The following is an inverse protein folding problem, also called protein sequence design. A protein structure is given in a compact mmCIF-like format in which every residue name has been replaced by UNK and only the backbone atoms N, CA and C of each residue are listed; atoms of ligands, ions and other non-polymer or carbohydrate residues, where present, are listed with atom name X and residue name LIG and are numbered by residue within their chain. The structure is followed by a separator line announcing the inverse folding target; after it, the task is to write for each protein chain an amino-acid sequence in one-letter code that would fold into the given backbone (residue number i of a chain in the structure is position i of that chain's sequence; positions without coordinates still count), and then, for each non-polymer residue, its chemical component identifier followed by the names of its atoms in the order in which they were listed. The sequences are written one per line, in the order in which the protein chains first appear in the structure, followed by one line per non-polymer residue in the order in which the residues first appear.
data_IF_647698966293
#
_entry.id   IF_647698966293
#
_cell.length_a   1.000
_cell.length_b   1.000
_cell.length_c   1.000
_cell.angle_alpha   90.00
_cell.angle_beta   90.00
_cell.angle_gamma   90.00
#
_symmetry.space_group_name_H-M   'P 1'
#
loop_
_entity.id
_entity.type
_entity.pdbx_description
1 polymer ?
#
# COMPACT_ATOMS: atom_id res chain seq x y z
N UNK A 1 -19.20 16.42 3.54
CA UNK A 1 -17.75 15.90 3.87
C UNK A 1 -17.26 16.83 4.22
N UNK A 2 -16.74 17.43 5.13
CA UNK A 2 -15.40 18.29 5.26
C UNK A 2 -14.60 18.21 4.43
N UNK A 3 -13.50 19.36 3.71
CA UNK A 3 -12.67 19.45 2.44
C UNK A 3 -11.12 19.31 3.46
N UNK A 4 -11.08 18.47 3.73
CA UNK A 4 -9.40 18.26 4.16
C UNK A 4 -8.43 18.55 3.23
N UNK A 5 -7.84 20.31 3.62
CA UNK A 5 -7.09 20.85 2.91
C UNK A 5 -5.49 20.06 3.40
N UNK A 6 -4.60 20.42 2.47
CA UNK A 6 -2.89 20.10 2.71
C UNK A 6 -2.21 18.82 2.77
N UNK A 7 -3.15 17.65 2.49
CA UNK A 7 -3.25 16.29 2.06
C UNK A 7 -1.59 16.21 1.75
N UNK A 8 -1.36 16.65 0.83
CA UNK A 8 0.05 16.43 -0.30
C UNK A 8 1.08 16.86 0.88
N UNK A 9 1.09 17.81 1.36
CA UNK A 9 2.33 18.00 2.35
C UNK A 9 2.67 16.82 3.57
N UNK A 10 1.15 16.32 4.43
CA UNK A 10 1.48 14.98 4.89
C UNK A 10 2.17 13.81 4.31
N UNK A 11 1.52 13.26 2.71
CA UNK A 11 1.76 12.43 2.59
C UNK A 11 3.49 12.77 1.76
N UNK A 12 3.77 13.66 1.67
CA UNK A 12 5.07 14.04 1.43
C UNK A 12 6.19 14.26 2.69
N UNK A 13 5.69 14.36 3.94
CA UNK A 13 6.49 14.51 4.69
C UNK A 13 7.32 13.48 5.00
N UNK A 14 8.78 13.28 5.13
CA UNK A 14 9.81 12.66 5.63
C UNK A 14 9.21 11.46 6.57
N UNK A 15 8.69 11.63 7.34
CA UNK A 15 8.60 10.69 8.54
C UNK A 15 7.02 9.91 8.20
N UNK A 16 6.14 10.69 6.70
CA UNK A 16 5.30 9.32 6.31
C UNK A 16 5.94 8.70 5.94
N UNK A 17 7.05 9.14 4.59
CA UNK A 17 7.24 8.32 3.74
C UNK A 17 8.47 7.11 4.29
N UNK A 18 9.16 7.50 5.92
CA UNK A 18 9.65 6.55 6.64
C UNK A 18 9.01 5.44 7.12
N UNK A 19 7.65 5.81 7.26
CA UNK A 19 6.54 4.80 7.62
C UNK A 19 5.75 4.33 6.76
N UNK A 20 5.94 4.71 5.49
CA UNK A 20 5.09 3.75 4.17
C UNK A 20 6.84 2.92 3.74
N UNK A 21 7.63 3.51 3.99
CA UNK A 21 8.81 2.35 3.02
C UNK A 21 8.71 0.86 4.60
N UNK A 22 8.80 1.59 6.01
CA UNK A 22 8.89 0.42 6.50
C UNK A 22 7.34 -0.90 6.29
N UNK A 23 6.33 0.12 6.31
CA UNK A 23 5.00 -1.08 5.78
C UNK A 23 5.51 -1.42 4.61
N UNK A 24 5.77 -0.79 3.60
CA UNK A 24 5.89 -1.62 2.40
C UNK A 24 7.10 -2.64 2.33
N UNK A 25 8.14 -2.88 2.93
CA UNK A 25 8.97 -4.16 3.30
C UNK A 25 8.33 -5.36 4.29
N UNK A 26 6.93 -5.28 4.78
CA UNK A 26 6.83 -6.09 5.44
C UNK A 26 6.89 -7.20 4.69
N UNK A 27 7.48 -8.36 4.79
CA UNK A 27 6.95 -9.98 4.06
C UNK A 27 7.88 -9.64 3.15
N UNK A 28 8.54 -8.57 2.38
CA UNK A 28 9.27 -9.00 0.84
C UNK A 28 10.47 -8.15 0.86
N UNK A 29 10.92 -7.98 2.40
CA UNK A 29 12.37 -7.29 2.99
C UNK A 29 13.68 -8.35 1.99
N UNK A 30 13.35 -9.36 2.27
CA UNK A 30 14.66 -10.17 0.95
C UNK A 30 14.69 -9.95 -0.27
N UNK A 31 13.88 -9.32 -0.65
CA UNK A 31 13.80 -9.57 -2.28
C UNK A 31 14.88 -8.55 -2.80
N UNK A 32 15.51 -8.85 -3.85
CA UNK A 32 16.35 -7.69 -4.20
C UNK A 32 16.18 -6.38 -4.58
N UNK A 33 14.98 -6.26 -5.26
CA UNK A 33 14.86 -4.94 -5.61
C UNK A 33 13.96 -4.14 -4.24
N UNK A 34 14.16 -4.63 -3.16
CA UNK A 34 13.61 -4.13 -1.62
C UNK A 34 14.81 -4.05 -0.88
N UNK A 35 15.96 -5.35 -0.86
CA UNK A 35 17.07 -4.39 -0.15
C UNK A 35 18.14 -3.76 -0.83
N UNK A 36 18.14 -3.78 -2.43
CA UNK A 36 19.06 -2.31 -3.04
C UNK A 36 18.09 -1.27 -2.27
N UNK A 37 16.60 -0.82 -2.16
CA UNK A 37 16.43 0.57 -1.91
C UNK A 37 16.40 0.56 -0.73
N UNK A 38 16.79 -0.68 0.04
CA UNK A 38 16.68 -0.34 1.65
C UNK A 38 18.52 -0.02 2.10
N UNK A 39 19.24 -0.29 1.26
CA UNK A 39 20.25 -0.17 1.43
C UNK A 39 21.14 1.48 1.55
N UNK A 40 20.28 2.07 0.37
CA UNK A 40 20.32 3.55 0.77
C UNK A 40 18.82 4.36 0.67
N UNK A 41 18.79 3.60 1.53
CA UNK A 41 17.06 4.35 2.19
C UNK A 41 16.93 5.74 2.41
N UNK A 42 17.88 6.38 3.53
CA UNK A 42 17.92 7.59 3.59
C UNK A 42 17.97 8.42 2.27
N UNK A 43 18.91 8.30 1.39
CA UNK A 43 19.12 8.97 0.09
C UNK A 43 18.01 8.89 -1.01
N UNK A 44 17.34 7.88 -1.40
CA UNK A 44 15.78 7.70 -2.01
C UNK A 44 14.80 8.10 -1.20
N UNK A 45 14.47 8.38 -0.24
CA UNK A 45 13.10 8.73 0.39
C UNK A 45 13.62 10.57 0.30
N UNK A 46 14.81 10.79 0.38
CA UNK A 46 15.12 12.30 0.22
C UNK A 46 15.03 12.51 -1.05
N UNK A 47 15.69 11.99 -2.08
CA UNK A 47 15.10 11.87 -3.52
C UNK A 47 13.71 12.09 -4.02
N UNK A 48 12.88 11.01 -3.33
CA UNK A 48 11.44 10.94 -3.48
C UNK A 48 11.03 12.40 -2.99
N UNK A 49 10.84 12.70 -1.60
CA UNK A 49 10.46 13.52 -0.67
C UNK A 49 10.73 14.65 -2.19
N UNK A 50 12.22 15.39 -2.65
CA UNK A 50 12.06 16.20 -3.42
C UNK A 50 11.24 16.31 -4.75
N UNK A 51 11.37 15.01 -5.26
CA UNK A 51 10.44 14.60 -6.29
C UNK A 51 8.84 14.94 -6.71
N UNK A 52 8.68 14.31 -5.48
CA UNK A 52 6.64 14.65 -4.53
C UNK A 52 6.54 16.69 -4.25
N UNK A 53 7.66 16.87 -3.60
CA UNK A 53 7.36 18.32 -3.79
C UNK A 53 7.60 19.15 -4.79
N UNK A 54 8.78 18.96 -5.50
CA UNK A 54 8.47 19.63 -7.04
C UNK A 54 7.86 18.67 -8.01
N UNK A 55 7.35 17.93 -7.96
CA UNK A 55 5.81 17.62 -8.50
C UNK A 55 6.42 16.55 -9.87
N UNK A 56 7.15 16.36 -9.96
CA UNK A 56 8.68 15.35 -10.76
C UNK A 56 8.58 14.24 -10.70
N UNK A 57 7.80 13.87 -9.97
CA UNK A 57 7.90 12.54 -9.54
C UNK A 57 6.76 11.92 -10.71
N UNK A 58 7.22 10.42 -11.34
CA UNK A 58 6.96 9.40 -12.01
C UNK A 58 6.63 7.99 -12.05
N UNK A 59 5.83 7.32 -11.83
CA UNK A 59 5.71 6.02 -11.70
C UNK A 59 6.73 5.44 -12.79
N UNK A 60 6.95 4.29 -12.04
CA UNK A 60 7.83 3.17 -13.25
C UNK A 60 7.06 2.45 -14.07
N UNK A 61 7.73 1.66 -14.74
CA UNK A 61 6.74 0.47 -15.66
C UNK A 61 6.31 -0.88 -14.77
N UNK A 62 5.08 -1.20 -15.38
CA UNK A 62 4.91 -2.27 -14.67
C UNK A 62 5.01 -3.57 -14.66
N UNK A 63 5.44 -4.53 -13.85
CA UNK A 63 5.76 -5.55 -13.83
C UNK A 63 5.03 -6.75 -14.46
N UNK A 64 4.57 -6.99 -15.32
CA UNK A 64 3.07 -7.83 -15.47
C UNK A 64 4.21 -9.19 -15.55
N UNK A 65 2.96 -10.48 -14.27
CA UNK A 65 3.31 -11.71 -14.44
C UNK A 65 2.08 -12.52 -14.49
N UNK A 66 2.40 -13.81 -14.81
CA UNK A 66 1.11 -14.75 -14.49
C UNK A 66 1.15 -15.37 -13.42
N UNK A 67 -0.14 -15.12 -12.61
CA UNK A 67 -0.11 -16.51 -11.26
C UNK A 67 -0.92 -16.95 -11.31
N UNK A 68 -1.15 -17.98 -10.85
CA UNK A 68 -2.30 -19.67 -11.12
C UNK A 68 -2.73 -19.89 -9.40
N UNK A 69 -3.85 -19.29 -9.30
CA UNK A 69 -4.44 -19.57 -8.03
C UNK A 69 -6.10 -18.86 -7.90
N UNK A 70 -7.00 -20.04 -7.90
CA UNK A 70 -7.03 -21.35 -8.25
C UNK A 70 -7.37 -21.07 -10.06
N UNK A 71 -7.48 -19.83 -10.85
CA UNK A 71 -7.46 -19.54 -11.67
C UNK A 71 -6.27 -18.81 -12.57
N UNK A 72 -5.46 -18.65 -13.80
CA UNK A 72 -4.48 -17.95 -13.92
C UNK A 72 -5.10 -16.16 -13.88
N UNK A 73 -4.33 -15.16 -13.20
CA UNK A 73 -4.38 -13.85 -13.43
C UNK A 73 -2.95 -13.19 -13.96
N UNK A 74 -3.42 -12.45 -14.55
CA UNK A 74 -1.89 -11.30 -14.90
C UNK A 74 -1.95 -10.52 -13.61
N UNK A 75 -0.95 -10.44 -13.00
CA UNK A 75 -0.78 -9.62 -12.26
C UNK A 75 0.65 -8.43 -12.79
N UNK A 76 0.04 -7.01 -12.29
CA UNK A 76 0.96 -5.81 -12.89
C UNK A 76 1.29 -5.78 -11.23
N UNK A 77 2.66 -6.15 -10.86
CA UNK A 77 3.49 -5.17 -9.92
C UNK A 77 4.00 -3.81 -9.85
N UNK A 78 3.66 -3.10 -9.32
CA UNK A 78 4.58 -1.90 -9.41
C UNK A 78 6.12 -2.44 -8.67
N UNK A 79 7.30 -1.13 -9.25
CA UNK A 79 8.52 -1.00 -8.40
C UNK A 79 7.97 -0.96 -7.32
N UNK A 80 9.16 -1.19 -6.44
CA UNK A 80 9.21 -0.88 -4.68
C UNK A 80 9.45 0.23 -4.48
N UNK A 81 9.76 1.32 -5.01
CA UNK A 81 9.93 3.06 -5.04
C UNK A 81 8.51 3.82 -4.69
N UNK A 82 7.96 2.95 -5.59
CA UNK A 82 6.40 3.19 -6.26
C UNK A 82 5.43 3.02 -5.26
N UNK A 83 5.88 1.69 -4.59
CA UNK A 83 4.94 1.05 -3.75
C UNK A 83 5.00 1.91 -2.22
N UNK A 84 5.98 2.39 -2.17
CA UNK A 84 6.49 3.00 -1.02
C UNK A 84 5.64 4.45 -1.02
N UNK A 85 5.01 4.71 -2.18
CA UNK A 85 4.18 6.52 -2.25
C UNK A 85 3.12 5.77 -2.19
N UNK A 86 2.63 4.36 -2.61
CA UNK A 86 1.12 3.93 -2.79
C UNK A 86 0.71 4.19 -1.40
N UNK A 87 1.76 3.54 -0.09
CA UNK A 87 1.62 3.13 1.30
C UNK A 87 1.10 4.52 2.01
N UNK A 88 2.60 5.90 1.58
CA UNK A 88 2.09 6.98 2.36
C UNK A 88 1.07 7.66 2.02
N UNK A 89 0.72 7.52 0.65
CA UNK A 89 -0.86 7.90 0.10
C UNK A 89 -2.06 7.14 1.12
N UNK A 90 -1.89 5.64 1.25
CA UNK A 90 -2.61 5.04 1.92
C UNK A 90 -2.91 5.41 3.41
N UNK A 91 -1.77 6.26 4.01
CA UNK A 91 -1.58 6.41 5.49
C UNK A 91 -2.55 7.48 5.73
N UNK A 92 -2.15 8.00 4.66
CA UNK A 92 -3.39 9.91 4.75
C UNK A 92 -4.40 9.76 4.72
N UNK A 93 -4.75 8.91 3.54
CA UNK A 93 -6.28 8.89 2.89
C UNK A 93 -7.17 7.94 3.85
N UNK A 94 -6.91 6.55 4.45
CA UNK A 94 -7.52 5.35 4.94
C UNK A 94 -8.08 5.79 6.06
N UNK A 95 -7.67 6.57 7.10
CA UNK A 95 -8.55 7.58 7.99
C UNK A 95 -9.64 8.33 7.62
N UNK A 96 -9.39 8.85 6.46
CA UNK A 96 -10.39 9.68 5.86
C UNK A 96 -11.88 9.27 5.53
N UNK A 97 -11.82 8.42 4.91
CA UNK A 97 -12.23 6.72 4.03
C UNK A 97 -13.19 6.41 5.27
N UNK A 98 -12.57 5.25 5.74
CA UNK A 98 -13.26 4.85 7.09
C UNK A 98 -14.16 4.37 7.78
N UNK A 99 -14.02 6.26 7.76
CA UNK A 99 -15.77 6.61 8.64
C UNK A 99 -16.74 6.82 7.93
N UNK A 100 -16.33 7.14 6.39
CA UNK A 100 -17.52 7.06 5.58
C UNK A 100 -17.98 5.94 5.16
N UNK A 101 -17.61 4.94 4.33
CA UNK A 101 -17.77 3.90 4.23
C UNK A 101 -18.72 2.78 4.92
N UNK A 102 -19.75 2.00 4.06
CA UNK A 102 -20.75 1.36 4.62
C UNK A 102 -20.17 0.05 5.55
N UNK A 103 -21.07 0.31 6.25
CA UNK A 103 -20.54 -0.77 7.22
C UNK A 103 -20.28 -2.53 6.81
N UNK A 104 -21.12 -2.64 5.91
CA UNK A 104 -20.96 -3.70 5.44
C UNK A 104 -19.97 -4.56 4.36
N UNK A 105 -19.29 -3.59 3.78
CA UNK A 105 -17.77 -3.28 3.14
C UNK A 105 -16.59 -3.44 4.28
N UNK A 106 -16.12 -4.86 4.05
CA UNK A 106 -15.14 -5.87 5.20
C UNK A 106 -13.91 -5.74 4.24
N UNK A 107 -13.89 -5.64 3.17
CA UNK A 107 -12.38 -5.66 2.14
C UNK A 107 -11.25 -4.75 2.75
N UNK A 108 -10.19 -5.17 2.75
CA UNK A 108 -9.21 -4.19 2.57
C UNK A 108 -9.18 -3.29 4.33
N UNK A 109 -10.00 -3.58 5.51
CA UNK A 109 -10.09 -2.62 6.75
C UNK A 109 -8.98 -3.33 7.86
N UNK A 110 -8.84 -2.45 8.59
CA UNK A 110 -8.38 -2.65 9.84
C UNK A 110 -9.24 -3.55 10.92
N UNK A 111 -9.14 -4.63 10.93
CA UNK A 111 -9.93 -5.45 12.21
C UNK A 111 -11.07 -6.08 11.41
N UNK A 112 -11.42 -5.78 10.08
CA UNK A 112 -12.48 -6.27 9.71
C UNK A 112 -11.68 -7.10 8.36
N UNK A 113 -11.80 -8.74 8.77
CA UNK A 113 -11.33 -9.71 8.04
C UNK A 113 -12.58 -10.89 8.17
N UNK A 114 -12.72 -11.75 6.96
CA UNK A 114 -13.02 -12.59 6.57
C UNK A 114 -13.71 -13.90 8.17
N UNK A 115 -12.82 -13.81 9.06
CA UNK A 115 -13.04 -14.54 10.45
C UNK A 115 -13.93 -13.68 12.02
N UNK A 116 -13.64 -12.50 11.24
CA UNK A 116 -13.73 -11.66 12.78
C UNK A 116 -15.36 -11.04 12.43
N UNK A 117 -16.27 -12.34 11.44
CA UNK A 117 -17.65 -12.30 11.31
C UNK A 117 -18.37 -13.31 10.94
N UNK A 118 -18.72 -13.80 11.48
CA UNK A 118 -19.19 -15.60 11.53
C UNK A 118 -19.43 -16.28 10.33
N UNK A 119 -18.21 -17.15 10.07
CA UNK A 119 -18.53 -18.37 9.71
C UNK A 119 -18.93 -19.35 11.21
N UNK A 120 -20.36 -19.05 11.18
CA UNK A 120 -21.07 -19.54 11.61
C UNK A 120 -22.50 -20.07 11.27
N UNK A 121 -22.96 -20.27 9.78
CA UNK A 121 -23.77 -20.50 8.79
C UNK A 121 -22.86 -21.53 7.88
N UNK A 122 -22.99 -23.14 7.91
CA UNK A 122 -23.13 -23.87 6.73
C UNK A 122 -22.25 -23.88 6.18
N UNK A 123 -21.24 -24.24 5.52
CA UNK A 123 -20.62 -24.82 4.24
C UNK A 123 -20.05 -26.60 4.96
N UNK A 124 -20.45 -26.97 5.14
CA UNK A 124 -21.14 -28.40 4.08
C UNK A 124 -19.37 -28.80 3.86
N UNK A 125 -19.13 -29.73 4.82
CA UNK A 125 -18.44 -31.18 4.20
C UNK A 125 -17.14 -30.89 3.25
N UNK A 126 -16.11 -32.08 3.42
CA UNK A 126 -15.45 -32.73 2.59
C UNK A 126 -14.78 -31.61 1.40
N UNK A 127 -13.59 -31.81 1.46
CA UNK A 127 -12.21 -33.06 1.08
C UNK A 127 -10.99 -32.62 2.03
#
# INVERSE_FOLDING_TARGET
MKRSGYLFGLIASFENLLKAARKAQRGKRRKDSTAGFNLNLENELLQLQAELQSRAYRIGAYKCFYVFDPRRRLISALPYRDRVVQHALCNVIEPIFDGSIIFDSYACRKGNGLVNFGCQRNCISRV
#
